data_IF_240727375848
#
_entry.id   IF_240727375848
#
_cell.length_a   1.000
_cell.length_b   1.000
_cell.length_c   1.000
_cell.angle_alpha   90.00
_cell.angle_beta   90.00
_cell.angle_gamma   90.00
#
_symmetry.space_group_name_H-M   'P 1'
#
loop_
_entity.id
_entity.type
_entity.pdbx_description
1 polymer ?
#
# COMPACT_ATOMS: atom_id res chain seq x y z
N UNK A 1 10.70 -8.65 -14.67
CA UNK A 1 9.90 -8.13 -13.57
C UNK A 1 8.44 -8.55 -14.17
N UNK A 2 8.02 -8.79 -14.83
CA UNK A 2 6.20 -9.01 -15.40
C UNK A 2 5.91 -10.55 -14.67
N UNK A 3 6.52 -11.09 -14.83
CA UNK A 3 6.55 -12.71 -13.58
C UNK A 3 6.19 -12.67 -12.99
N UNK A 4 6.83 -11.60 -12.12
CA UNK A 4 6.97 -11.40 -10.31
C UNK A 4 5.79 -10.80 -10.15
N UNK A 5 5.27 -9.69 -11.09
CA UNK A 5 3.92 -9.17 -10.80
C UNK A 5 2.36 -10.11 -10.80
N UNK A 6 2.34 -11.20 -11.77
CA UNK A 6 1.58 -12.14 -12.05
C UNK A 6 1.84 -13.21 -10.73
N UNK A 7 3.06 -13.63 -10.33
CA UNK A 7 2.99 -14.48 -9.18
C UNK A 7 2.09 -13.71 -8.06
N UNK A 8 2.42 -12.40 -7.80
CA UNK A 8 2.77 -11.66 -6.70
C UNK A 8 0.83 -11.64 -6.66
N UNK A 9 -0.26 -11.38 -7.67
CA UNK A 9 -1.26 -11.31 -7.58
C UNK A 9 -2.01 -12.46 -7.72
N UNK A 10 -1.51 -13.73 -8.14
CA UNK A 10 -2.02 -15.10 -7.96
C UNK A 10 -1.86 -15.47 -6.35
N UNK A 11 -0.60 -14.76 -5.58
CA UNK A 11 -0.21 -15.19 -4.15
C UNK A 11 -1.90 -14.34 -3.52
N UNK A 12 -1.73 -12.92 -4.09
CA UNK A 12 -2.37 -12.22 -3.11
C UNK A 12 -4.20 -12.78 -3.22
N UNK A 13 -4.19 -13.41 -4.76
CA UNK A 13 -6.00 -13.46 -5.22
C UNK A 13 -6.31 -15.26 -4.16
N UNK A 14 -4.81 -15.85 -4.00
CA UNK A 14 -4.95 -17.31 -3.11
C UNK A 14 -5.19 -16.58 -1.62
N UNK A 15 -4.58 -15.53 -1.25
CA UNK A 15 -4.71 -15.15 0.31
C UNK A 15 -6.26 -14.88 0.45
N UNK A 16 -7.07 -13.81 -0.60
CA UNK A 16 -8.23 -13.68 -0.25
C UNK A 16 -9.38 -14.50 -0.42
N UNK A 17 -9.14 -15.27 -1.21
CA UNK A 17 -10.03 -16.30 -1.17
C UNK A 17 -10.72 -17.17 -0.45
N UNK A 18 -11.26 -16.97 0.65
CA UNK A 18 -12.02 -17.30 2.06
C UNK A 18 -11.43 -18.80 2.07
N UNK A 19 -10.82 -20.00 1.45
CA UNK A 19 -11.38 -21.45 2.06
C UNK A 19 -10.71 -21.27 3.62
N UNK A 20 -12.07 -21.51 4.14
CA UNK A 20 -11.68 -22.05 5.73
C UNK A 20 -10.19 -22.61 6.22
N UNK A 21 -8.89 -22.30 6.63
CA UNK A 21 -7.44 -22.62 6.86
C UNK A 21 -7.72 -23.16 8.21
N UNK A 22 -8.35 -24.19 7.79
CA UNK A 22 -8.52 -24.79 9.33
C UNK A 22 -7.54 -25.95 9.93
N UNK A 23 -6.25 -25.67 10.40
CA UNK A 23 -5.79 -26.50 11.13
C UNK A 23 -4.50 -26.75 10.05
N UNK A 24 -2.90 -26.60 10.76
CA UNK A 24 -1.87 -27.32 10.72
C UNK A 24 -1.41 -27.69 8.67
N UNK A 25 -1.92 -27.10 8.15
CA UNK A 25 -2.19 -27.26 6.41
C UNK A 25 -0.92 -26.21 5.71
N UNK A 26 0.06 -26.73 4.96
CA UNK A 26 0.74 -25.27 4.25
C UNK A 26 -0.22 -24.98 3.00
N UNK A 27 -1.13 -24.08 3.45
CA UNK A 27 -2.26 -23.85 2.27
C UNK A 27 -1.72 -23.58 1.05
N UNK A 28 -2.43 -23.82 -0.05
CA UNK A 28 -1.71 -23.50 -1.50
C UNK A 28 -1.14 -21.63 -1.32
N UNK A 29 -1.95 -20.79 -0.61
CA UNK A 29 -1.66 -19.23 -0.58
C UNK A 29 -0.19 -19.32 0.33
N UNK A 30 -0.04 -20.20 1.37
CA UNK A 30 1.41 -19.72 1.66
C UNK A 30 2.32 -20.47 0.78
N UNK A 31 2.20 -21.41 -0.17
CA UNK A 31 3.03 -22.07 -0.54
C UNK A 31 3.45 -21.24 -2.08
N UNK A 32 2.67 -20.36 -2.35
CA UNK A 32 2.33 -19.33 -3.24
C UNK A 32 3.24 -18.41 -2.86
N UNK A 33 2.86 -17.62 -1.81
CA UNK A 33 3.99 -16.62 -1.38
C UNK A 33 5.17 -16.56 -0.94
N UNK A 34 5.36 -17.90 -0.71
CA UNK A 34 6.28 -18.26 -0.23
C UNK A 34 7.65 -18.43 -1.80
N UNK A 35 7.00 -19.03 -2.82
CA UNK A 35 7.18 -19.04 -3.87
C UNK A 35 7.83 -17.70 -4.70
N UNK A 36 6.50 -16.66 -4.89
CA UNK A 36 6.95 -15.55 -4.95
C UNK A 36 7.40 -14.91 -4.24
N UNK A 37 8.13 -15.01 -3.11
CA UNK A 37 9.20 -14.18 -2.16
C UNK A 37 10.42 -14.67 -2.68
N UNK A 38 10.33 -16.29 -3.17
CA UNK A 38 11.64 -16.29 -3.85
C UNK A 38 12.49 -16.02 -5.11
N UNK A 39 11.53 -15.90 -6.06
CA UNK A 39 11.72 -15.17 -7.07
C UNK A 39 12.07 -13.77 -6.62
N UNK A 40 11.14 -13.23 -5.64
CA UNK A 40 11.36 -12.11 -5.52
C UNK A 40 12.54 -11.14 -4.93
N UNK A 41 13.26 -12.65 -3.97
CA UNK A 41 14.57 -12.32 -3.37
C UNK A 41 15.92 -12.40 -4.63
N UNK A 42 15.87 -13.31 -5.28
CA UNK A 42 16.50 -13.21 -6.79
C UNK A 42 16.50 -12.22 -7.04
N UNK A 43 15.47 -11.48 -7.63
CA UNK A 43 15.35 -10.39 -8.72
C UNK A 43 15.87 -8.78 -7.53
N UNK A 44 15.85 -9.37 -6.11
CA UNK A 44 16.23 -8.07 -5.44
C UNK A 44 14.75 -6.70 -5.26
N UNK A 45 13.58 -7.71 -5.50
CA UNK A 45 12.23 -6.82 -5.78
C UNK A 45 11.52 -6.58 -4.17
N UNK A 46 12.20 -5.78 -3.21
CA UNK A 46 12.30 -5.84 -2.44
C UNK A 46 10.56 -4.85 -2.00
N UNK A 47 9.66 -4.34 -2.69
CA UNK A 47 8.36 -4.11 -2.05
C UNK A 47 7.60 -5.50 -2.43
N UNK A 48 8.20 -6.03 -3.68
CA UNK A 48 7.36 -7.84 -3.40
C UNK A 48 7.18 -8.11 -2.74
N UNK A 49 8.73 -8.51 -1.80
CA UNK A 49 9.19 -9.01 -0.63
C UNK A 49 8.52 -8.85 0.56
N UNK A 50 8.11 -7.27 0.59
CA UNK A 50 7.27 -6.80 1.47
C UNK A 50 6.21 -7.23 1.84
N UNK A 51 5.43 -7.10 0.23
CA UNK A 51 3.85 -7.74 0.17
C UNK A 51 3.74 -9.40 0.51
N UNK A 52 4.64 -10.22 -0.28
CA UNK A 52 4.42 -11.53 0.41
C UNK A 52 4.81 -11.74 2.20
N UNK A 53 5.46 -11.31 2.33
CA UNK A 53 5.56 -11.03 4.00
C UNK A 53 4.70 -10.39 4.63
N UNK A 54 3.63 -9.43 4.11
CA UNK A 54 2.91 -8.64 4.72
C UNK A 54 1.57 -9.89 4.81
N UNK A 55 1.49 -10.51 3.58
CA UNK A 55 0.20 -11.36 3.15
C UNK A 55 0.82 -12.69 4.50
N UNK A 56 1.87 -13.41 4.33
CA UNK A 56 2.78 -14.31 4.97
C UNK A 56 2.28 -14.40 6.74
N UNK A 57 2.74 -13.30 7.10
CA UNK A 57 2.32 -12.93 8.83
C UNK A 57 0.57 -13.14 8.41
N UNK A 58 -0.10 -12.49 7.89
CA UNK A 58 -1.78 -12.41 8.31
C UNK A 58 -2.33 -14.27 8.29
N UNK A 59 -1.77 -14.75 7.33
CA UNK A 59 -2.00 -16.18 6.95
C UNK A 59 -1.38 -17.13 8.10
N UNK A 60 -0.28 -16.72 8.78
CA UNK A 60 0.28 -17.81 10.33
C UNK A 60 -0.46 -17.18 11.22
N UNK A 61 -1.18 -16.07 11.25
CA UNK A 61 -1.69 -15.50 12.12
C UNK A 61 -3.11 -16.42 12.02
N UNK A 62 -3.62 -16.63 11.41
CA UNK A 62 -5.16 -17.34 11.04
C UNK A 62 -5.02 -18.71 11.30
N UNK A 63 -3.59 -19.19 10.67
CA UNK A 63 -3.12 -20.47 11.17
C UNK A 63 -3.00 -20.60 13.11
N UNK A 64 -3.07 -19.90 13.57
CA UNK A 64 -2.27 -19.92 15.13
C UNK A 64 -0.94 -19.95 15.29
N UNK A 65 0.17 -19.68 14.27
CA UNK A 65 1.67 -20.10 14.06
C UNK A 65 2.35 -18.97 14.22
N UNK A 66 2.02 -18.28 15.67
CA UNK A 66 2.45 -17.60 16.49
C UNK A 66 4.14 -17.19 15.79
N UNK A 67 5.29 -18.26 16.06
CA UNK A 67 6.34 -18.02 15.30
C UNK A 67 6.67 -17.65 13.99
N UNK A 68 6.10 -18.24 12.99
CA UNK A 68 6.28 -17.98 11.77
C UNK A 68 5.57 -16.57 11.55
N UNK A 69 4.25 -16.74 12.05
CA UNK A 69 3.16 -15.30 12.22
C UNK A 69 4.82 -13.74 11.88
N UNK A 70 5.60 -13.67 13.70
CA UNK A 70 6.59 -13.30 14.28
C UNK A 70 7.77 -12.90 13.26
N UNK A 71 8.18 -14.30 12.77
CA UNK A 71 9.10 -13.92 11.51
C UNK A 71 8.99 -13.04 10.43
N UNK A 72 7.70 -13.44 9.72
CA UNK A 72 6.92 -12.70 8.76
C UNK A 72 6.95 -11.47 8.75
N UNK A 73 6.30 -10.68 10.03
CA UNK A 73 5.85 -9.73 10.61
C UNK A 73 7.13 -8.92 10.90
N UNK A 74 8.39 -9.35 11.20
CA UNK A 74 9.68 -8.72 11.36
C UNK A 74 10.38 -8.28 10.07
N UNK A 75 10.82 -9.49 8.93
CA UNK A 75 11.03 -9.48 7.92
C UNK A 75 10.54 -8.03 7.11
N UNK A 76 8.88 -7.91 6.81
CA UNK A 76 8.19 -6.48 6.58
C UNK A 76 8.60 -5.39 7.16
N UNK A 77 8.73 -5.14 8.53
CA UNK A 77 8.99 -4.25 8.98
C UNK A 77 10.73 -3.26 8.65
N UNK A 78 11.36 -4.95 8.69
CA UNK A 78 12.37 -4.35 8.18
C UNK A 78 12.62 -4.05 6.65
N UNK A 79 11.69 -4.19 5.77
CA UNK A 79 12.02 -3.83 4.41
C UNK A 79 10.91 -2.67 4.45
N UNK A 80 10.21 -2.34 5.21
CA UNK A 80 9.59 -1.08 5.45
C UNK A 80 10.68 -0.06 6.12
N UNK A 81 11.69 -0.21 6.76
CA UNK A 81 12.75 0.58 7.19
C UNK A 81 13.75 0.89 5.94
N UNK A 82 14.37 0.00 5.02
CA UNK A 82 14.96 -0.24 4.00
C UNK A 82 14.76 0.53 2.90
N UNK A 83 13.46 0.58 2.57
CA UNK A 83 12.87 1.05 1.56
C UNK A 83 12.18 2.87 2.23
N UNK A 84 12.41 3.23 3.74
CA UNK A 84 12.60 3.93 4.09
C UNK A 84 10.47 4.69 3.89
N UNK A 85 9.56 3.64 3.79
CA UNK A 85 8.38 3.48 3.82
C UNK A 85 7.55 4.21 4.94
N UNK A 86 7.91 5.61 5.63
CA UNK A 86 7.39 6.36 6.54
C UNK A 86 7.15 7.55 6.45
N UNK A 87 6.87 8.17 6.91
CA UNK A 87 6.67 9.80 6.85
C UNK A 87 7.54 10.36 7.81
N UNK A 88 8.40 11.02 7.37
CA UNK A 88 9.34 11.40 8.48
C UNK A 88 8.84 13.04 9.80
N UNK A 89 8.05 13.14 9.44
CA UNK A 89 7.04 14.00 10.00
C UNK A 89 6.22 13.53 11.00
N UNK A 90 5.48 12.58 10.76
CA UNK A 90 4.47 11.78 11.93
C UNK A 90 4.80 10.49 11.83
N UNK A 91 5.88 9.98 11.55
CA UNK A 91 6.25 8.25 11.70
C UNK A 91 5.95 7.54 11.12
N UNK A 92 4.49 7.66 10.70
CA UNK A 92 3.30 6.39 10.64
C UNK A 92 3.59 5.99 9.06
N UNK A 93 3.45 4.58 8.75
CA UNK A 93 4.32 4.04 7.25
C UNK A 93 2.96 4.64 6.19
N UNK A 94 3.02 4.88 4.74
CA UNK A 94 2.45 5.10 3.89
C UNK A 94 1.23 4.01 3.35
N UNK A 95 0.52 4.42 2.80
CA UNK A 95 -0.60 3.42 2.41
C UNK A 95 -1.18 2.17 3.60
N UNK A 96 -1.32 3.36 4.78
CA UNK A 96 -2.16 2.28 5.82
C UNK A 96 -3.23 2.67 5.65
N UNK A 97 -3.46 4.02 6.09
CA UNK A 97 -4.50 5.26 5.44
C UNK A 97 -4.59 5.47 3.32
N UNK A 98 -5.63 6.04 2.90
CA UNK A 98 -6.08 6.63 2.24
C UNK A 98 -5.58 8.06 2.56
N UNK A 99 -4.19 7.76 2.40
CA UNK A 99 -3.80 9.85 2.47
C UNK A 99 -2.69 10.10 1.50
N UNK A 100 -3.05 11.47 1.11
CA UNK A 100 -2.29 12.00 -0.50
C UNK A 100 -1.07 12.16 0.05
N UNK A 101 0.06 11.85 -0.64
CA UNK A 101 1.73 11.75 -0.58
C UNK A 101 1.82 13.36 -1.29
N UNK A 102 2.99 13.87 -0.71
CA UNK A 102 3.86 14.83 -1.69
C UNK A 102 4.78 14.99 -1.63
N UNK A 103 5.69 14.63 -2.67
CA UNK A 103 7.29 14.88 -2.74
C UNK A 103 7.48 15.88 -2.83
N UNK A 104 8.87 16.71 -2.74
CA UNK A 104 9.16 17.66 -2.48
C UNK A 104 10.82 17.31 -3.71
N UNK A 105 11.60 18.26 -4.61
CA UNK A 105 12.16 18.41 -4.88
C UNK A 105 13.40 17.72 -4.79
N UNK A 106 13.88 17.54 -3.64
CA UNK A 106 14.89 16.88 -2.38
C UNK A 106 14.82 14.93 -2.50
N UNK A 107 13.48 14.76 -3.05
CA UNK A 107 13.15 13.15 -3.47
C UNK A 107 12.70 12.86 -1.79
N UNK A 108 11.94 13.73 -1.23
CA UNK A 108 11.94 13.28 0.26
C UNK A 108 10.50 13.12 0.37
N UNK A 109 9.54 12.26 0.43
CA UNK A 109 8.16 12.49 0.15
C UNK A 109 6.98 12.40 1.75
N UNK A 110 6.26 13.01 2.14
CA UNK A 110 5.53 13.27 3.24
C UNK A 110 4.07 12.86 2.76
N UNK A 111 3.22 12.90 3.78
CA UNK A 111 1.57 12.85 3.65
C UNK A 111 1.49 14.09 3.75
N UNK A 112 1.12 15.15 2.48
CA UNK A 112 0.45 16.24 2.47
C UNK A 112 -0.10 17.07 3.25
N UNK A 113 -1.11 16.52 4.24
CA UNK A 113 -1.09 17.25 5.42
C UNK A 113 -0.14 17.84 6.53
N UNK A 114 0.85 16.75 6.44
CA UNK A 114 1.97 16.76 7.52
C UNK A 114 2.94 17.71 6.88
N UNK A 115 3.19 17.68 5.76
CA UNK A 115 3.98 18.93 4.93
C UNK A 115 3.71 20.41 5.57
N UNK A 116 2.24 20.03 4.60
CA UNK A 116 1.15 21.53 4.61
C UNK A 116 1.42 21.81 6.21
N UNK A 117 1.38 21.24 7.67
CA UNK A 117 1.22 21.55 8.53
C UNK A 117 2.54 22.12 9.26
N UNK A 118 3.72 21.85 8.46
CA UNK A 118 5.17 21.98 8.84
C UNK A 118 5.54 22.90 8.05
N UNK A 119 5.20 23.16 7.48
CA UNK A 119 5.61 24.64 6.33
C UNK A 119 4.81 26.09 6.82
N UNK A 120 3.68 25.75 7.06
CA UNK A 120 2.70 26.93 7.95
C UNK A 120 3.44 27.00 8.82
N UNK A 121 4.01 26.15 10.27
CA UNK A 121 4.52 26.54 11.23
C UNK A 121 6.03 27.35 10.98
N UNK A 122 6.79 26.96 10.22
CA UNK A 122 8.18 27.51 10.18
C UNK A 122 7.94 28.61 9.12
N UNK A 123 8.80 29.71 9.56
CA UNK A 123 9.19 30.74 8.59
C UNK A 123 10.44 30.02 7.17
N UNK A 124 11.38 29.06 7.68
CA UNK A 124 12.15 28.93 6.95
C UNK A 124 11.82 27.82 6.07
N UNK A 125 11.39 28.13 4.99
CA UNK A 125 10.79 27.23 4.00
C UNK A 125 11.50 25.96 3.51
N UNK A 126 11.64 24.73 4.46
CA UNK A 126 12.68 23.87 4.32
C UNK A 126 11.95 22.61 4.32
N UNK A 127 13.01 21.22 3.83
CA UNK A 127 12.49 20.36 4.07
C UNK A 127 12.60 19.66 5.44
N UNK A 128 11.65 18.71 6.06
CA UNK A 128 11.39 18.26 7.43
C UNK A 128 13.23 17.25 7.78
N UNK A 129 13.36 16.91 6.46
CA UNK A 129 13.87 15.42 6.67
C UNK A 129 16.04 15.97 6.42
N UNK A 130 15.90 16.71 5.17
CA UNK A 130 17.19 17.30 4.91
C UNK A 130 17.51 18.69 4.81
N UNK A 131 16.58 19.54 4.93
CA UNK A 131 16.85 20.95 5.16
C UNK A 131 17.35 21.60 4.09
N UNK A 132 17.09 20.82 2.87
CA UNK A 132 17.21 21.52 1.58
C UNK A 132 15.60 22.74 1.31
N UNK A 133 15.65 23.38 0.30
CA UNK A 133 14.71 24.32 -0.03
C UNK A 133 13.45 23.23 -0.24
N UNK A 134 12.08 23.77 0.79
CA UNK A 134 11.01 22.93 0.40
C UNK A 134 10.28 23.53 -0.85
N UNK A 135 10.61 22.71 -2.23
CA UNK A 135 10.31 22.67 -3.13
C UNK A 135 8.96 21.98 -3.87
N UNK A 136 7.91 21.56 -3.82
CA UNK A 136 7.16 20.48 -4.22
C UNK A 136 7.62 20.23 -5.75
N UNK A 137 7.25 18.90 -5.90
CA UNK A 137 7.62 18.18 -6.68
C UNK A 137 6.19 17.92 -7.74
N UNK A 138 6.37 18.39 -8.76
CA UNK A 138 4.98 18.41 -9.40
C UNK A 138 4.79 17.12 -10.47
N UNK A 139 5.78 16.58 -10.37
CA UNK A 139 5.57 15.01 -11.07
C UNK A 139 5.32 13.64 -10.14
N UNK A 140 5.21 13.81 -8.70
CA UNK A 140 4.93 12.77 -8.06
C UNK A 140 4.30 13.63 -6.69
N UNK A 141 2.93 13.36 -7.34
CA UNK A 141 1.97 13.99 -6.21
C UNK A 141 0.80 12.76 -6.41
N UNK A 142 0.76 11.54 -5.23
CA UNK A 142 0.10 10.66 -5.33
C UNK A 142 -1.02 11.23 -4.56
N UNK A 143 -1.85 11.72 -5.63
CA UNK A 143 -3.27 12.33 -4.69
C UNK A 143 -4.21 10.71 -4.39
N UNK A 144 -5.20 10.66 -3.51
CA UNK A 144 -5.99 9.83 -3.53
C UNK A 144 -7.59 10.59 -3.89
N UNK A 145 -7.57 10.44 -5.41
CA UNK A 145 -9.08 10.47 -5.46
C UNK A 145 -10.09 10.69 -4.71
N UNK A 146 -10.62 11.77 -3.97
CA UNK A 146 -11.65 11.76 -3.32
C UNK A 146 -12.87 11.27 -3.97
N UNK A 147 -13.15 9.90 -3.77
CA UNK A 147 -14.12 9.77 -4.08
C UNK A 147 -15.48 10.51 -3.14
N UNK A 148 -16.15 11.09 -3.68
CA UNK A 148 -17.23 11.84 -3.15
C UNK A 148 -18.04 13.06 -4.16
N UNK A 149 -19.15 12.55 -4.34
CA UNK A 149 -20.35 12.67 -4.90
C UNK A 149 -20.73 12.96 -6.13
N UNK A 150 -22.14 12.43 -6.30
CA UNK A 150 -23.16 12.61 -7.58
C UNK A 150 -23.14 13.38 -8.50
N UNK A 151 -23.34 12.72 -9.40
CA UNK A 151 -24.13 13.14 -11.08
C UNK A 151 -25.09 12.20 -10.93
N UNK A 152 -26.56 13.12 -11.56
CA UNK A 152 -27.54 12.66 -11.47
C UNK A 152 -28.11 11.55 -12.32
N UNK A 153 -29.00 10.32 -11.59
CA UNK A 153 -30.01 10.08 -12.06
C UNK A 153 -31.13 10.68 -12.70
N UNK A 154 -30.71 10.72 -14.30
CA UNK A 154 -31.35 11.46 -14.90
C UNK A 154 -32.66 9.85 -15.50
N UNK A 155 -34.21 10.38 -14.56
CA UNK A 155 -34.71 9.47 -14.98
C UNK A 155 -35.45 9.57 -16.08
N UNK A 156 -35.61 8.86 -17.63
CA UNK A 156 -36.27 8.82 -18.49
C UNK A 156 -37.84 8.75 -18.08
N UNK A 157 -38.74 9.96 -18.19
CA UNK A 157 -40.05 9.83 -18.56
C UNK A 157 -40.72 9.47 -19.65
N UNK A 158 -41.27 7.97 -19.41
CA UNK A 158 -41.49 7.84 -20.48
C UNK A 158 -43.02 8.12 -20.96
N UNK A 159 -43.03 8.77 -21.63
CA UNK A 159 -44.87 9.37 -22.09
C UNK A 159 -45.44 8.21 -22.71
N UNK A 160 -46.42 7.36 -22.21
CA UNK A 160 -47.22 6.75 -22.91
C UNK A 160 -48.49 7.77 -23.36
N UNK A 161 -48.04 7.84 -24.94
CA UNK A 161 -48.82 8.31 -25.83
C UNK A 161 -50.44 7.29 -26.07
N UNK A 162 -51.31 7.83 -25.93
CA UNK A 162 -52.71 7.08 -25.83
C UNK A 162 -53.03 7.14 -27.28
N UNK A 163 -53.33 5.99 -27.99
CA UNK A 163 -53.97 5.48 -29.26
C UNK A 163 -54.12 3.98 -29.56
N UNK A 164 -55.03 3.39 -29.34
CA UNK A 164 -56.62 3.70 -29.90
C UNK A 164 -57.80 3.00 -29.47
#
# INVERSE_FOLDING_TARGET
MGEVLVLSSMAKSASESRSHYTGQCECQAIQLNKKCLDIAKILGCKHVMLKCHSRLAELYSQLNDEDSEEIARRAASQLTQEMELFCNFCGQRYGIKDESLQALRCSHIFHERCLHTFLLEREDQTCPKCRCRAILSDNISMRTPSICSTTDAQIPTSTFLTAI
#
